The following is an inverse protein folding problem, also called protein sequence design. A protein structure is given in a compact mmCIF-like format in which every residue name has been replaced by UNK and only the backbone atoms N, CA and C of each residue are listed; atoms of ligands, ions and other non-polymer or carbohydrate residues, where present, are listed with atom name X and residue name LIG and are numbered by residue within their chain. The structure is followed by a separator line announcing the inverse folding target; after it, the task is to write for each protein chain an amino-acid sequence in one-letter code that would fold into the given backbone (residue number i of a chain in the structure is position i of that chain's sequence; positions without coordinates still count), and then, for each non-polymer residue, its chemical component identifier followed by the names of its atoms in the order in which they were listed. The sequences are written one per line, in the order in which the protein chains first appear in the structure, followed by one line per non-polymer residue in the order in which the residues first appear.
data_IF_024398155685
#
_entry.id   IF_024398155685
#
_cell.length_a   1.000
_cell.length_b   1.000
_cell.length_c   1.000
_cell.angle_alpha   90.00
_cell.angle_beta   90.00
_cell.angle_gamma   90.00
#
_symmetry.space_group_name_H-M   'P 1'
#
loop_
_entity.id
_entity.type
_entity.pdbx_description
1 polymer ?
#
# COMPACT_ATOMS: atom_id res chain seq x y z
N UNK A 1 6.91 -18.79 -5.24
CA UNK A 1 7.64 -18.70 -3.45
C UNK A 1 6.25 -18.00 -2.89
N UNK A 2 6.04 -19.03 -1.93
CA UNK A 2 4.45 -18.95 -1.27
C UNK A 2 4.63 -17.66 -0.57
N UNK A 3 3.91 -16.34 -0.65
CA UNK A 3 3.78 -15.36 0.10
C UNK A 3 3.03 -15.21 1.09
N UNK A 4 4.26 -14.40 2.49
CA UNK A 4 3.72 -14.64 3.94
C UNK A 4 2.81 -13.60 4.07
N UNK A 5 1.13 -13.67 3.54
CA UNK A 5 0.31 -12.97 4.33
C UNK A 5 -0.36 -12.51 5.69
N UNK A 6 0.46 -13.10 7.00
CA UNK A 6 0.54 -12.91 8.23
C UNK A 6 1.89 -12.27 8.45
N UNK A 7 2.58 -12.14 7.83
CA UNK A 7 3.67 -11.16 7.97
C UNK A 7 3.27 -9.77 8.29
N UNK A 8 3.80 -9.14 9.36
CA UNK A 8 3.64 -7.31 9.71
C UNK A 8 3.86 -7.10 8.55
N UNK A 9 4.93 -7.20 7.72
CA UNK A 9 5.38 -6.52 6.41
C UNK A 9 5.03 -7.02 5.29
N UNK A 10 4.68 -6.21 4.28
CA UNK A 10 4.28 -6.60 2.87
C UNK A 10 5.17 -6.00 1.41
N UNK A 11 5.39 -6.29 0.37
CA UNK A 11 6.10 -5.75 -0.61
C UNK A 11 4.64 -5.56 -1.62
N UNK A 12 4.28 -4.32 -1.59
CA UNK A 12 3.16 -4.48 -2.93
C UNK A 12 3.72 -4.79 -4.54
N UNK A 13 2.86 -5.42 -4.99
CA UNK A 13 3.18 -5.92 -6.42
C UNK A 13 2.02 -5.76 -7.06
N UNK A 14 2.06 -6.32 -8.64
CA UNK A 14 0.82 -6.06 -9.42
C UNK A 14 -0.13 -6.58 -9.11
N UNK A 15 -0.33 -7.73 -8.44
CA UNK A 15 -1.66 -8.93 -7.87
C UNK A 15 -1.92 -7.42 -6.67
N UNK A 16 -2.86 -7.09 -7.02
CA UNK A 16 -4.33 -5.97 -6.22
C UNK A 16 -5.09 -7.30 -5.51
N UNK A 17 -5.14 -8.11 -5.55
CA UNK A 17 -5.77 -9.49 -4.90
C UNK A 17 -4.71 -9.93 -4.06
N UNK A 18 -3.83 -9.59 -3.90
CA UNK A 18 -2.91 -10.15 -2.78
C UNK A 18 -2.55 -8.89 -1.77
N UNK A 19 -2.65 -8.12 -2.46
CA UNK A 19 -2.45 -6.77 -1.97
C UNK A 19 -3.58 -6.64 -0.65
N UNK A 20 -4.98 -6.34 -1.37
CA UNK A 20 -6.43 -6.45 -0.59
C UNK A 20 -6.29 -7.69 0.41
N UNK A 21 -6.18 -8.82 0.33
CA UNK A 21 -5.67 -9.86 1.02
C UNK A 21 -4.80 -9.87 2.59
N UNK A 22 -3.65 -9.49 1.84
CA UNK A 22 -2.26 -8.79 3.19
C UNK A 22 -3.16 -7.43 4.04
N UNK A 23 -4.01 -6.77 3.38
CA UNK A 23 -4.72 -5.51 4.28
C UNK A 23 -6.05 -6.11 4.78
N UNK A 24 -6.58 -7.04 4.28
CA UNK A 24 -7.42 -7.42 5.10
C UNK A 24 -7.55 -8.45 6.23
N UNK A 25 -6.41 -8.99 6.50
CA UNK A 25 -5.97 -9.96 7.63
C UNK A 25 -4.96 -8.89 8.39
N UNK A 26 -4.91 -7.54 8.51
CA UNK A 26 -4.26 -6.42 9.42
C UNK A 26 -5.06 -5.43 9.35
N UNK A 27 -6.41 -5.57 9.66
CA UNK A 27 -7.19 -4.39 9.67
C UNK A 27 -7.43 -3.49 10.87
N UNK A 28 -6.52 -3.78 11.91
CA UNK A 28 -6.14 -3.10 13.07
C UNK A 28 -5.37 -2.04 12.81
N UNK A 29 -4.50 -1.92 11.30
CA UNK A 29 -3.77 -0.73 10.95
C UNK A 29 -4.45 0.81 10.49
N UNK A 30 -5.58 0.42 9.89
CA UNK A 30 -6.08 1.30 9.36
C UNK A 30 -7.61 1.51 9.50
N UNK A 31 -8.30 2.56 8.86
CA UNK A 31 -9.81 2.62 9.31
C UNK A 31 -10.46 2.28 8.21
N UNK A 32 -10.07 2.95 6.85
CA UNK A 32 -11.09 2.43 5.79
C UNK A 32 -9.99 2.46 4.58
N UNK A 33 -10.78 1.76 3.27
CA UNK A 33 -9.84 1.64 1.95
C UNK A 33 -11.47 1.99 1.43
N UNK A 34 -10.53 2.67 -0.15
CA UNK A 34 -10.98 3.12 -0.89
C UNK A 34 -10.19 2.60 -2.35
N UNK A 35 -11.29 1.89 -3.27
CA UNK A 35 -10.29 1.94 -4.28
C UNK A 35 -11.27 2.22 -5.81
N UNK A 36 -10.28 2.95 -6.18
CA UNK A 36 -10.58 3.89 -7.86
C UNK A 36 -10.27 3.32 -8.95
N UNK A 37 -12.07 2.42 -9.12
CA UNK A 37 -11.61 1.38 -10.54
C UNK A 37 -10.96 1.72 -11.80
N UNK A 38 -11.10 2.84 -11.61
CA UNK A 38 -10.89 4.10 -13.16
C UNK A 38 -9.76 4.64 -13.12
N UNK A 39 -9.08 5.05 -12.20
CA UNK A 39 -7.51 5.48 -12.16
C UNK A 39 -6.97 4.33 -11.67
N UNK A 40 -7.19 3.55 -11.15
CA UNK A 40 -6.64 1.66 -10.81
C UNK A 40 -5.50 2.12 -9.26
N UNK A 41 -6.30 3.13 -8.37
CA UNK A 41 -5.28 3.81 -7.26
C UNK A 41 -6.14 2.90 -6.25
N UNK A 42 -5.56 2.48 -4.94
CA UNK A 42 -5.96 2.04 -3.63
C UNK A 42 -5.51 3.49 -3.06
N UNK A 43 -6.57 3.93 -2.22
CA UNK A 43 -6.34 5.00 -1.01
C UNK A 43 -7.29 4.12 0.12
N UNK A 44 -5.60 4.50 1.58
CA UNK A 44 -5.76 3.56 2.74
C UNK A 44 -6.15 4.73 3.84
N UNK A 45 -6.87 4.72 4.57
CA UNK A 45 -6.85 5.80 5.58
C UNK A 45 -6.65 5.50 6.94
N UNK A 46 -5.78 6.16 7.51
CA UNK A 46 -5.64 5.62 9.03
C UNK A 46 -5.45 6.79 9.99
N UNK A 47 -5.28 6.73 11.01
CA UNK A 47 -5.01 7.57 12.18
C UNK A 47 -4.23 8.53 12.11
N UNK A 48 -2.97 8.94 11.06
CA UNK A 48 -2.43 9.84 10.82
C UNK A 48 -2.90 10.55 9.29
N UNK A 49 -4.06 10.25 8.42
CA UNK A 49 -4.04 10.59 7.40
C UNK A 49 -4.81 9.40 6.26
N UNK A 50 -4.45 9.57 5.32
CA UNK A 50 -4.32 8.98 3.85
C UNK A 50 -3.24 8.65 2.91
N UNK A 51 -3.03 7.56 2.57
CA UNK A 51 -2.14 7.32 1.51
C UNK A 51 -2.37 6.44 0.39
N UNK A 52 -2.02 6.56 -0.43
CA UNK A 52 -2.43 5.96 -1.81
C UNK A 52 -0.80 4.91 -2.11
N UNK A 53 -1.61 3.42 -1.90
CA UNK A 53 -1.03 2.81 -2.53
C UNK A 53 -0.60 2.39 -3.59
N UNK A 54 0.72 2.22 -4.12
CA UNK A 54 1.50 1.94 -5.18
C UNK A 54 2.42 0.54 -5.13
N UNK A 55 2.57 0.09 -6.68
CA UNK A 55 3.70 -1.07 -7.00
C UNK A 55 4.66 -0.63 -6.44
N UNK A 56 5.45 -1.74 -5.90
CA UNK A 56 6.84 -0.90 -5.13
C UNK A 56 6.68 -0.49 -3.88
N UNK A 57 5.48 -0.06 -3.22
CA UNK A 57 5.75 0.41 -1.74
C UNK A 57 5.80 -0.71 -0.83
N UNK A 58 6.47 -0.41 0.03
CA UNK A 58 6.71 -1.08 1.70
C UNK A 58 5.53 -1.07 2.36
N UNK A 59 4.70 -1.86 2.93
CA UNK A 59 3.88 -2.07 3.96
C UNK A 59 4.14 -2.21 4.67
N UNK A 60 3.99 -1.80 6.45
CA UNK A 60 4.26 -1.93 7.21
C UNK A 60 2.82 -1.85 8.54
N UNK A 61 2.73 -3.14 8.88
CA UNK A 61 1.74 -3.18 10.10
C UNK A 61 2.08 -3.24 11.55
N UNK A 62 2.85 -2.72 11.68
CA UNK A 62 3.56 -2.61 13.19
C UNK A 62 3.12 -1.67 13.60
N UNK A 63 2.80 -2.21 15.07
CA UNK A 63 2.19 -0.40 16.21
C UNK A 63 1.14 -0.19 15.65
N UNK A 64 -0.07 -0.62 15.17
CA UNK A 64 -1.08 -0.87 14.48
C UNK A 64 -1.27 0.47 13.94
N UNK A 65 -0.41 0.75 13.00
CA UNK A 65 -0.43 2.06 12.14
C UNK A 65 0.14 1.65 10.78
N UNK A 66 -0.71 1.64 9.54
CA UNK A 66 0.06 1.64 8.36
C UNK A 66 1.22 2.07 8.08
N UNK A 67 2.67 2.49 8.01
CA UNK A 67 3.31 2.61 7.32
C UNK A 67 3.39 2.44 5.79
N UNK A 68 3.49 3.71 4.83
CA UNK A 68 3.97 3.44 3.74
C UNK A 68 4.73 3.67 2.80
N UNK A 69 5.85 3.37 2.74
CA UNK A 69 6.97 3.63 2.60
C UNK A 69 7.05 3.64 0.82
N UNK A 70 6.62 5.05 0.01
CA UNK A 70 6.37 5.27 -1.57
C UNK A 70 8.39 5.16 -1.73
N UNK A 71 8.52 4.05 -2.65
CA UNK A 71 10.17 4.07 -3.16
C UNK A 71 9.49 5.48 -4.29
N UNK A 72 10.62 6.23 -4.12
CA UNK A 72 10.40 7.39 -5.28
C UNK A 72 11.58 7.10 -6.38
N UNK A 73 11.58 5.99 -6.39
CA UNK A 73 12.22 5.37 -8.07
C UNK A 73 11.66 5.63 -8.97
N UNK A 74 10.65 6.68 -9.51
CA UNK A 74 10.23 7.06 -11.09
C UNK A 74 10.49 8.90 -11.11
N UNK A 75 11.41 9.40 -10.85
CA UNK A 75 11.92 10.70 -11.16
C UNK A 75 12.08 11.09 -12.52
N UNK A 76 11.52 10.10 -13.58
CA UNK A 76 11.35 10.21 -14.57
C UNK A 76 10.59 11.37 -15.33
N UNK A 77 11.76 12.31 -15.77
CA UNK A 77 10.85 13.46 -16.52
C UNK A 77 9.58 14.70 -15.71
N UNK A 78 10.68 15.25 -14.72
CA UNK A 78 11.38 16.58 -14.73
C UNK A 78 11.92 17.93 -15.24
N UNK A 79 12.28 18.62 -16.26
CA UNK A 79 13.19 19.85 -16.71
C UNK A 79 13.99 19.10 -17.42
N UNK A 80 13.65 18.81 -18.56
CA UNK A 80 13.87 19.47 -19.85
C UNK A 80 12.90 20.67 -20.50
N UNK A 81 13.19 21.95 -20.17
CA UNK A 81 12.64 23.03 -20.95
C UNK A 81 13.76 24.34 -20.51
#
# INVERSE_FOLDING_TARGET
MTKDFQAETYIVDENLADTLHWLSLHQESFESLHYNAITQTLTVEHANGSDVIRVGDYLNAKYGILITAHNFADTSNFDQK
#
